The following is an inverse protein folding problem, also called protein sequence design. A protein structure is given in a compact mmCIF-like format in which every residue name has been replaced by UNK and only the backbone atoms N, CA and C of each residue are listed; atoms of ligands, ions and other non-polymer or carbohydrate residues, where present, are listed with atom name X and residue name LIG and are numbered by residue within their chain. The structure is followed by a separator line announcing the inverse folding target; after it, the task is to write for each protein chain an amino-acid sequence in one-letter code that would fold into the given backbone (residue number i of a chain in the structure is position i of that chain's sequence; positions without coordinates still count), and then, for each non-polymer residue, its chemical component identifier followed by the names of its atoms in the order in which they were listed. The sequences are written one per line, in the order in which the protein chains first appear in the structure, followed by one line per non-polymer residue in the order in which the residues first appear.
data_IF_009973650450
#
_entry.id   IF_009973650450
#
_cell.length_a   1.000
_cell.length_b   1.000
_cell.length_c   1.000
_cell.angle_alpha   90.00
_cell.angle_beta   90.00
_cell.angle_gamma   90.00
#
_symmetry.space_group_name_H-M   'P 1'
#
loop_
_entity.id
_entity.type
_entity.pdbx_description
1 polymer ?
#
# COMPACT_ATOMS: atom_id res chain seq x y z
N UNK A 1 -17.07 19.15 5.87
CA UNK A 1 -16.38 17.67 5.84
C UNK A 1 -15.11 18.42 6.27
N UNK A 2 -14.13 19.22 5.91
CA UNK A 2 -12.91 19.07 6.54
C UNK A 2 -13.09 18.98 8.18
N UNK A 3 -13.84 19.89 8.41
CA UNK A 3 -13.97 19.64 10.51
C UNK A 3 -14.26 18.02 10.93
N UNK A 4 -14.93 17.46 10.21
CA UNK A 4 -15.09 16.33 10.62
C UNK A 4 -13.81 15.04 9.94
N UNK A 5 -13.22 15.35 9.09
CA UNK A 5 -12.03 14.71 8.22
C UNK A 5 -10.96 15.17 9.61
N UNK A 6 -10.68 16.05 10.17
CA UNK A 6 -9.72 16.64 10.93
C UNK A 6 -9.82 15.84 12.41
N UNK A 7 -11.29 15.56 12.59
CA UNK A 7 -11.77 14.95 13.94
C UNK A 7 -11.49 13.86 14.01
N UNK A 8 -11.35 12.95 12.53
CA UNK A 8 -11.67 11.43 12.40
C UNK A 8 -9.42 11.12 12.33
N UNK A 9 -9.11 11.99 11.27
CA UNK A 9 -7.71 11.70 11.76
C UNK A 9 -6.69 12.44 13.24
N UNK A 10 -7.67 12.82 14.16
CA UNK A 10 -7.57 13.31 15.39
C UNK A 10 -7.14 11.62 16.21
N UNK A 11 -8.53 11.89 15.99
CA UNK A 11 -9.37 10.02 16.44
C UNK A 11 -8.51 9.10 16.43
N UNK A 12 -7.84 8.98 14.89
CA UNK A 12 -6.80 7.84 14.39
C UNK A 12 -5.80 8.14 15.02
N UNK A 13 -5.34 9.47 15.14
CA UNK A 13 -3.84 9.50 15.60
C UNK A 13 -3.36 9.08 16.84
N UNK A 14 -4.55 9.87 18.01
CA UNK A 14 -4.38 9.30 19.79
C UNK A 14 -4.49 8.10 19.63
N UNK A 15 -5.36 6.93 18.67
CA UNK A 15 -5.33 5.45 18.65
C UNK A 15 -4.65 4.84 18.44
N UNK A 16 -3.61 5.50 17.56
CA UNK A 16 -2.82 4.62 16.63
C UNK A 16 -1.17 4.61 17.46
N UNK A 17 -1.06 3.15 18.06
CA UNK A 17 0.10 2.69 18.31
C UNK A 17 1.81 3.19 17.93
N UNK A 18 2.63 3.30 18.46
CA UNK A 18 4.21 3.74 17.65
C UNK A 18 4.31 2.52 16.95
N UNK A 19 3.48 1.34 16.96
CA UNK A 19 4.13 0.23 16.15
C UNK A 19 2.46 -0.59 15.57
N UNK A 20 2.70 0.08 14.39
CA UNK A 20 1.53 -0.33 13.29
C UNK A 20 1.68 -0.88 11.71
N UNK A 21 1.04 -1.85 10.59
CA UNK A 21 1.60 -2.11 9.49
C UNK A 21 0.79 -0.81 8.50
N UNK A 22 1.61 -0.73 7.73
CA UNK A 22 0.89 0.43 6.41
C UNK A 22 0.48 -0.60 5.65
N UNK A 23 -0.45 -0.41 5.24
CA UNK A 23 -1.57 -1.37 3.44
C UNK A 23 -1.74 -0.40 2.50
N UNK A 24 -1.04 -0.53 1.52
CA UNK A 24 -0.85 0.09 0.30
C UNK A 24 -1.75 -0.66 -0.98
N UNK A 25 -2.58 0.28 -1.28
CA UNK A 25 -3.59 -0.76 -2.18
C UNK A 25 -4.03 0.65 -3.53
N UNK A 26 -3.30 0.15 -4.59
CA UNK A 26 -3.43 0.87 -6.23
C UNK A 26 -4.24 -0.08 -6.74
N UNK A 27 -5.00 1.43 -7.50
CA UNK A 27 -5.62 0.73 -8.73
C UNK A 27 -6.09 1.95 -9.73
N UNK A 28 -6.13 1.86 -11.18
CA UNK A 28 -6.39 2.57 -11.78
C UNK A 28 -7.71 2.73 -12.45
N UNK A 29 -8.19 4.19 -12.48
CA UNK A 29 -9.33 4.49 -13.01
C UNK A 29 -9.06 5.63 -14.50
N UNK A 30 -9.59 5.41 -15.60
CA UNK A 30 -9.46 5.98 -16.59
C UNK A 30 -7.88 5.94 -17.01
N UNK A 31 -7.24 7.01 -17.11
CA UNK A 31 -5.80 8.00 -16.93
C UNK A 31 -5.15 8.15 -15.77
N UNK A 32 -6.28 7.57 -14.65
CA UNK A 32 -5.69 8.46 -13.32
C UNK A 32 -5.22 7.20 -12.35
N UNK A 33 -4.02 6.92 -11.77
CA UNK A 33 -4.12 5.64 -10.70
C UNK A 33 -3.83 6.51 -9.35
N UNK A 34 -4.57 5.95 -8.21
CA UNK A 34 -5.01 6.29 -7.28
C UNK A 34 -4.28 4.59 -6.20
N UNK A 35 -3.58 5.75 -5.39
CA UNK A 35 -2.97 5.15 -4.04
C UNK A 35 -4.19 5.00 -2.63
N UNK A 36 -4.68 4.18 -2.18
CA UNK A 36 -5.06 4.27 -0.71
C UNK A 36 -4.21 3.90 0.01
N UNK A 37 -3.71 4.55 0.84
CA UNK A 37 -3.12 4.19 2.43
C UNK A 37 -3.83 3.60 3.86
N UNK A 38 -3.82 2.55 4.23
CA UNK A 38 -4.61 1.96 5.67
C UNK A 38 -3.11 1.72 6.72
N UNK A 39 -3.47 1.97 7.88
CA UNK A 39 -2.58 1.53 9.27
C UNK A 39 -3.55 0.35 9.32
N UNK A 40 -2.77 -0.81 9.72
CA UNK A 40 -3.24 -1.31 10.78
C UNK A 40 -2.76 -1.33 12.15
N UNK A 41 -3.42 -2.42 13.12
CA UNK A 41 -2.90 -2.04 14.71
C UNK A 41 -3.82 -2.47 15.42
N UNK A 42 -3.33 -3.02 16.03
CA UNK A 42 -4.02 -4.24 17.85
C UNK A 42 -4.05 -3.26 19.17
N UNK A 43 -5.22 -2.11 19.16
CA UNK A 43 -5.03 -1.52 20.34
C UNK A 43 -5.90 -2.66 21.75
N UNK A 44 -5.33 -2.83 22.64
CA UNK A 44 -5.91 -3.74 23.74
C UNK A 44 -6.31 -5.02 23.07
N UNK A 45 -4.91 -5.95 21.62
CA UNK A 45 -5.40 -6.84 21.55
C UNK A 45 -6.67 -6.92 20.27
N UNK A 46 -7.14 -6.38 19.67
CA UNK A 46 -8.36 -5.88 19.08
C UNK A 46 -7.53 -5.63 17.96
N UNK A 47 -7.01 -6.65 16.57
CA UNK A 47 -7.10 -5.56 15.51
C UNK A 47 -8.36 -4.61 15.02
N UNK A 48 -7.33 -3.51 14.57
CA UNK A 48 -8.16 -2.29 13.62
C UNK A 48 -7.14 -2.05 12.33
N UNK A 49 -8.02 -0.91 11.79
CA UNK A 49 -7.60 -0.79 9.96
C UNK A 49 -8.65 0.84 10.26
N UNK A 50 -7.78 1.49 9.72
CA UNK A 50 -8.02 2.57 9.31
C UNK A 50 -7.28 3.39 8.17
N UNK A 51 -8.39 3.94 7.24
CA UNK A 51 -8.29 4.30 5.94
C UNK A 51 -7.16 6.24 6.47
N UNK A 52 -5.98 5.79 5.55
CA UNK A 52 -5.24 7.19 6.52
C UNK A 52 -5.14 8.44 5.03
N UNK A 53 -5.45 7.92 4.11
CA UNK A 53 -5.42 8.62 2.44
C UNK A 53 -5.71 7.98 1.26
N UNK A 54 -6.43 8.69 0.76
CA UNK A 54 -6.45 8.10 -0.39
C UNK A 54 -6.44 9.10 -1.59
N UNK A 55 -5.42 9.10 -2.31
CA UNK A 55 -4.92 10.23 -3.49
C UNK A 55 -4.51 9.56 -4.82
N UNK A 56 -4.67 10.42 -5.78
CA UNK A 56 -4.06 9.81 -7.04
C UNK A 56 -2.63 10.48 -6.89
N UNK A 57 -1.76 9.72 -7.76
CA UNK A 57 -0.39 9.80 -7.89
C UNK A 57 0.07 10.30 -9.18
N UNK A 58 0.87 11.31 -8.63
CA UNK A 58 1.61 11.94 -9.73
C UNK A 58 2.89 11.34 -10.18
N UNK A 59 2.81 9.86 -11.45
CA UNK A 59 3.26 9.28 -11.94
C UNK A 59 4.91 10.21 -12.23
N UNK A 60 6.05 9.63 -11.80
CA UNK A 60 7.29 9.89 -12.20
C UNK A 60 8.10 9.04 -12.44
N UNK A 61 8.85 9.26 -13.49
CA UNK A 61 9.24 8.54 -14.51
C UNK A 61 10.44 7.46 -14.51
N UNK A 62 11.05 7.89 -12.99
CA UNK A 62 11.81 6.72 -12.74
C UNK A 62 11.19 6.06 -11.09
N UNK A 63 11.36 4.54 -10.91
CA UNK A 63 10.80 3.89 -10.04
C UNK A 63 11.77 4.44 -8.97
N UNK A 64 12.57 4.62 -8.59
CA UNK A 64 13.69 5.14 -7.67
C UNK A 64 13.34 6.59 -6.75
N UNK A 65 12.81 7.46 -8.12
CA UNK A 65 12.38 8.65 -7.63
C UNK A 65 10.51 8.29 -6.85
N UNK A 66 10.29 7.70 -7.78
CA UNK A 66 8.76 7.32 -7.43
C UNK A 66 8.38 6.54 -5.83
N UNK A 67 9.20 5.84 -5.39
CA UNK A 67 9.31 5.08 -4.06
C UNK A 67 9.76 6.66 -3.01
N UNK A 68 11.11 7.36 -3.26
CA UNK A 68 11.29 8.89 -2.78
C UNK A 68 9.96 9.38 -2.24
N UNK A 69 9.53 9.46 -3.35
CA UNK A 69 8.07 10.93 -3.53
C UNK A 69 7.30 10.12 -2.01
N UNK A 70 6.82 8.94 -2.56
CA UNK A 70 5.87 8.16 -1.55
C UNK A 70 6.49 8.33 -0.76
N UNK A 71 7.60 8.05 -0.25
CA UNK A 71 7.87 7.92 1.46
C UNK A 71 7.58 9.06 2.27
N UNK A 72 7.86 10.10 1.33
CA UNK A 72 7.82 11.22 1.94
C UNK A 72 6.60 12.15 2.16
N UNK A 73 5.80 11.79 0.98
CA UNK A 73 4.32 11.73 1.28
C UNK A 73 3.77 11.04 2.62
N UNK A 74 4.11 10.03 2.59
CA UNK A 74 4.11 9.12 3.62
C UNK A 74 4.36 9.27 5.12
N UNK A 75 5.30 10.19 5.06
CA UNK A 75 6.31 10.59 6.36
C UNK A 75 5.61 12.11 6.48
N UNK A 76 5.01 12.70 5.74
CA UNK A 76 4.37 14.25 5.60
C UNK A 76 3.04 13.96 6.37
N UNK A 77 1.97 13.05 5.75
CA UNK A 77 0.95 12.98 6.48
C UNK A 77 0.65 11.85 7.40
N UNK A 78 1.64 11.36 7.92
CA UNK A 78 1.67 10.69 9.34
C UNK A 78 2.12 11.48 10.47
N UNK A 79 3.14 12.38 9.88
CA UNK A 79 3.58 13.64 11.41
C UNK A 79 2.53 14.41 10.62
N UNK A 80 2.00 14.87 9.90
CA UNK A 80 0.86 16.24 10.11
C UNK A 80 -0.25 15.80 10.40
N UNK A 81 -1.01 14.69 10.43
CA UNK A 81 -2.25 14.36 10.28
C UNK A 81 -2.67 13.35 11.75
N UNK A 82 -1.59 13.02 11.80
CA UNK A 82 -1.86 11.65 12.99
C UNK A 82 -0.57 11.68 13.98
N UNK A 83 0.92 12.22 13.84
CA UNK A 83 1.60 12.65 14.79
C UNK A 83 2.22 11.30 15.22
N UNK A 84 2.37 10.52 13.76
CA UNK A 84 3.23 9.55 14.05
C UNK A 84 4.43 9.93 13.10
N UNK A 85 5.56 9.59 13.56
CA UNK A 85 7.13 9.27 12.56
C UNK A 85 6.48 7.84 12.04
N UNK A 86 7.19 8.05 10.53
CA UNK A 86 7.67 6.85 9.56
C UNK A 86 8.52 5.40 10.10
N UNK A 87 9.02 5.85 10.95
CA UNK A 87 9.43 4.90 11.80
C UNK A 87 8.81 4.39 12.74
N UNK A 88 7.79 4.37 13.26
CA UNK A 88 6.82 3.90 13.68
C UNK A 88 5.94 2.66 13.08
N UNK A 89 6.05 3.00 11.61
CA UNK A 89 5.89 1.36 10.56
C UNK A 89 6.57 0.53 10.61
N UNK A 90 6.23 -1.01 11.34
CA UNK A 90 6.78 -1.84 11.39
C UNK A 90 6.79 -2.98 10.12
N UNK A 91 5.82 -2.74 9.51
CA UNK A 91 5.81 -3.85 8.12
C UNK A 91 4.75 -3.09 6.72
N UNK A 92 5.33 -3.57 5.54
CA UNK A 92 4.32 -2.73 4.48
C UNK A 92 3.45 -4.07 3.63
N UNK A 93 2.27 -3.91 3.73
CA UNK A 93 1.62 -4.65 2.71
C UNK A 93 1.09 -4.26 1.32
N UNK A 94 1.31 -4.71 0.28
CA UNK A 94 1.38 -4.36 -1.23
C UNK A 94 1.46 -5.16 -2.06
N UNK A 95 1.26 -4.83 -3.42
CA UNK A 95 1.47 -5.90 -3.98
C UNK A 95 3.11 -5.17 -4.52
N UNK A 96 3.70 -6.67 -5.27
CA UNK A 96 5.03 -6.91 -4.85
C UNK A 96 5.93 -6.23 -6.30
N UNK A 97 5.13 -5.06 -6.62
CA UNK A 97 5.52 -4.05 -7.57
C UNK A 97 7.02 -3.24 -7.01
N UNK A 98 7.95 -2.58 -8.11
CA UNK A 98 9.29 -2.26 -7.71
C UNK A 98 9.25 -1.06 -6.98
N UNK A 99 8.33 -0.05 -6.75
CA UNK A 99 7.97 0.74 -6.11
C UNK A 99 7.95 0.10 -4.43
N UNK A 100 6.58 -0.57 -4.07
CA UNK A 100 6.77 -0.89 -2.93
C UNK A 100 7.97 -1.51 -2.51
N UNK A 101 8.61 -2.79 -3.51
CA UNK A 101 9.64 -2.82 -2.89
C UNK A 101 10.72 -2.27 -2.18
N UNK A 102 10.97 -1.26 -3.43
CA UNK A 102 12.12 -0.02 -3.07
C UNK A 102 11.67 0.59 -1.89
N UNK A 103 10.44 1.14 -1.70
CA UNK A 103 9.42 2.02 -0.53
C UNK A 103 9.90 0.98 0.81
N UNK A 104 9.78 -0.69 0.93
CA UNK A 104 9.97 -1.15 1.85
C UNK A 104 11.61 -0.92 2.40
N UNK A 105 12.46 -1.14 1.58
CA UNK A 105 13.45 -1.19 1.69
C UNK A 105 14.52 -0.02 2.05
N UNK A 106 14.05 1.32 1.53
CA UNK A 106 14.09 2.38 2.11
C UNK A 106 13.49 2.45 3.57
N UNK A 107 12.53 2.42 3.82
CA UNK A 107 12.20 1.95 4.99
C UNK A 107 12.60 1.08 6.32
N UNK A 108 13.71 0.12 5.16
CA UNK A 108 13.73 -0.94 6.72
C UNK A 108 13.41 -1.62 6.98
N UNK A 109 11.54 -2.04 6.42
CA UNK A 109 11.03 -2.71 7.10
C UNK A 109 10.23 -4.04 6.20
N UNK A 110 9.83 -5.15 6.35
CA UNK A 110 9.83 -6.21 5.41
C UNK A 110 8.05 -5.91 4.86
N UNK A 111 8.29 -6.32 3.24
CA UNK A 111 7.03 -6.35 2.64
C UNK A 111 6.11 -7.41 2.86
N UNK A 112 4.70 -7.70 3.15
CA UNK A 112 3.78 -8.57 2.98
C UNK A 112 3.61 -8.47 1.49
N UNK A 113 3.58 -9.35 0.69
CA UNK A 113 3.10 -9.23 -0.44
C UNK A 113 1.57 -9.54 -0.67
N UNK A 114 0.70 -8.89 -1.31
CA UNK A 114 -0.78 -9.08 -1.59
C UNK A 114 -1.27 -10.42 -1.93
N UNK A 115 -2.17 -11.12 -1.37
CA UNK A 115 -2.36 -12.87 -1.73
C UNK A 115 -2.97 -12.63 -2.93
N UNK A 116 -4.52 -11.51 -2.82
CA UNK A 116 -4.91 -11.28 -4.20
C UNK A 116 -4.26 -11.24 -5.27
N UNK A 117 -3.02 -10.53 -5.26
CA UNK A 117 -2.06 -9.98 -6.72
C UNK A 117 -1.43 -11.81 -6.43
N UNK A 118 -1.01 -12.31 -5.64
CA UNK A 118 -0.34 -13.97 -6.17
C UNK A 118 -1.12 -14.62 -6.34
N UNK A 119 -2.43 -14.97 -6.66
CA UNK A 119 -3.27 -16.20 -6.85
C UNK A 119 -3.43 -15.15 -8.39
N UNK A 120 -4.19 -13.79 -8.56
CA UNK A 120 -4.38 -13.58 -9.91
C UNK A 120 -2.82 -14.23 -11.01
N UNK A 121 -1.37 -13.79 -10.57
CA UNK A 121 -0.65 -13.99 -11.12
C UNK A 121 -0.54 -15.71 -11.52
N UNK A 122 -0.88 -16.79 -10.12
CA UNK A 122 -1.18 -17.96 -10.14
C UNK A 122 -2.08 -18.40 -11.63
N UNK A 123 -3.27 -17.85 -11.78
CA UNK A 123 -4.11 -18.10 -12.66
C UNK A 123 -3.58 -17.60 -13.88
N UNK A 124 -3.23 -16.64 -14.42
CA UNK A 124 -2.41 -15.91 -15.47
C UNK A 124 -1.45 -17.07 -16.15
N UNK A 125 -0.52 -17.73 -15.02
CA UNK A 125 0.43 -18.60 -15.58
C UNK A 125 -0.56 -20.04 -16.05
N UNK A 126 -1.19 -20.52 -15.11
CA UNK A 126 -2.17 -21.73 -15.25
C UNK A 126 -2.14 -21.59 -16.75
N UNK A 127 -3.43 -20.37 -17.18
CA UNK A 127 -4.28 -20.17 -18.33
C UNK A 127 -3.25 -19.86 -20.01
N UNK A 128 -2.12 -19.40 -19.26
CA UNK A 128 -0.84 -19.15 -20.23
C UNK A 128 -0.77 -20.53 -21.06
N UNK A 129 -0.26 -21.66 -19.86
CA UNK A 129 0.23 -23.15 -19.91
C UNK A 129 -1.36 -23.34 -21.14
N UNK A 130 -2.34 -23.67 -20.26
CA UNK A 130 -3.74 -24.25 -20.87
C UNK A 130 -3.71 -23.76 -22.23
N UNK A 131 -3.73 -22.47 -23.23
CA UNK A 131 -3.65 -21.96 -24.16
C UNK A 131 -2.39 -22.72 -24.94
N UNK A 132 -1.14 -22.73 -24.57
CA UNK A 132 -0.31 -22.99 -25.41
C UNK A 132 -0.74 -24.68 -25.43
N UNK A 133 -0.85 -25.89 -24.79
CA UNK A 133 -1.48 -26.80 -24.50
C UNK A 133 -2.37 -26.91 -25.70
N UNK A 134 -3.19 -26.44 -25.77
CA UNK A 134 -4.71 -26.28 -26.69
C UNK A 134 -4.13 -25.97 -27.70
N UNK A 135 -2.99 -25.30 -28.00
CA UNK A 135 -2.48 -25.00 -29.73
C UNK A 135 -2.11 -26.23 -30.05
N UNK A 136 -1.56 -27.02 -29.40
CA UNK A 136 -0.48 -28.48 -29.82
C UNK A 136 -1.65 -29.28 -29.87
N UNK A 137 -2.85 -29.31 -29.17
CA UNK A 137 -4.10 -30.41 -30.00
C UNK A 137 -5.01 -29.32 -30.84
N UNK A 138 -4.84 -28.62 -31.53
CA UNK A 138 -5.60 -27.87 -32.70
C UNK A 138 -4.90 -28.09 -33.92
N UNK A 139 -3.52 -29.10 -34.02
CA UNK A 139 -3.59 -29.33 -35.11
C UNK A 139 -3.45 -31.04 -34.98
#
# INVERSE_FOLDING_TARGET
MEGVTRLVEAAIGDELLDEFGLMLDGWSDASEHYVAVFAWYEPDGVAKTGLLSMAPIINEPEEDLSARTHRDVLAGMLEHDFRKQVSCCKYLVGDNCSVNRRLATMMQVPLVGCASHRLKRAVQYQLVQMKRTWQLYKR
#
